data_IF_738075219018
#
_entry.id   IF_738075219018
#
_cell.length_a   1.000
_cell.length_b   1.000
_cell.length_c   1.000
_cell.angle_alpha   90.00
_cell.angle_beta   90.00
_cell.angle_gamma   90.00
#
_symmetry.space_group_name_H-M   'P 1'
#
loop_
_entity.id
_entity.type
_entity.pdbx_description
1 polymer ?
#
# COMPACT_ATOMS: atom_id res chain seq x y z
N UNK A 1 44.80 31.61 -26.09
CA UNK A 1 44.32 30.08 -26.04
C UNK A 1 44.03 29.60 -24.78
N UNK A 2 43.18 28.96 -24.91
CA UNK A 2 42.23 28.54 -23.42
C UNK A 2 42.41 26.85 -23.52
N UNK A 3 42.73 26.66 -22.27
CA UNK A 3 43.04 24.93 -22.16
C UNK A 3 41.98 24.16 -22.03
N UNK A 4 41.86 23.67 -22.49
CA UNK A 4 40.49 22.31 -22.05
C UNK A 4 40.66 21.43 -21.33
N UNK A 5 40.67 21.80 -19.98
CA UNK A 5 40.81 20.75 -18.93
C UNK A 5 39.84 19.66 -18.96
N UNK A 6 40.27 18.66 -19.99
CA UNK A 6 39.38 17.42 -19.92
C UNK A 6 39.47 16.94 -18.72
N UNK A 7 38.30 17.26 -18.31
CA UNK A 7 37.76 16.18 -16.78
C UNK A 7 37.37 14.87 -17.41
N UNK A 8 37.84 13.61 -16.80
CA UNK A 8 37.35 12.48 -17.07
C UNK A 8 35.87 12.08 -16.85
N UNK A 9 35.20 11.88 -17.31
CA UNK A 9 34.02 11.69 -16.99
C UNK A 9 33.70 10.14 -16.29
N UNK A 10 33.07 10.21 -14.89
CA UNK A 10 33.45 9.23 -14.02
C UNK A 10 32.33 7.39 -14.47
N UNK A 11 32.86 6.51 -14.60
CA UNK A 11 32.74 5.92 -15.15
C UNK A 11 31.41 5.17 -13.92
N UNK A 12 29.98 5.46 -15.11
CA UNK A 12 28.85 5.43 -14.57
C UNK A 12 28.69 4.55 -13.83
N UNK A 13 27.93 4.37 -12.84
CA UNK A 13 27.52 3.79 -11.48
C UNK A 13 26.19 2.76 -12.06
N UNK A 14 25.76 2.05 -13.43
CA UNK A 14 24.78 1.28 -14.06
C UNK A 14 25.04 0.21 -13.59
N UNK A 15 26.30 -1.00 -13.12
CA UNK A 15 26.72 -2.08 -13.13
C UNK A 15 25.97 -2.78 -12.05
N UNK A 16 25.49 -1.53 -10.53
CA UNK A 16 25.05 -2.82 -9.31
C UNK A 16 23.47 -3.18 -9.26
N UNK A 17 22.73 -2.42 -10.12
CA UNK A 17 21.34 -2.52 -10.53
C UNK A 17 20.72 -3.52 -11.14
N UNK A 18 21.27 -3.28 -12.21
CA UNK A 18 21.03 -4.36 -13.49
C UNK A 18 20.73 -5.93 -13.33
N UNK A 19 21.69 -6.85 -12.25
CA UNK A 19 21.49 -7.59 -11.70
C UNK A 19 20.50 -7.84 -11.44
N UNK A 20 20.11 -6.87 -10.19
CA UNK A 20 18.99 -7.04 -9.29
C UNK A 20 17.18 -7.14 -10.39
N UNK A 21 17.65 -5.97 -11.38
CA UNK A 21 16.81 -6.20 -12.01
C UNK A 21 16.24 -7.22 -13.24
N UNK A 22 17.38 -7.99 -13.56
CA UNK A 22 17.72 -9.23 -14.37
C UNK A 22 16.56 -10.50 -13.50
N UNK A 23 16.95 -10.45 -12.25
CA UNK A 23 17.28 -11.99 -11.39
C UNK A 23 15.10 -11.19 -10.81
N UNK A 24 14.73 -10.31 -10.56
CA UNK A 24 13.66 -9.78 -10.86
C UNK A 24 12.45 -9.71 -12.00
N UNK A 25 12.76 -9.67 -13.07
CA UNK A 25 12.62 -9.70 -14.88
C UNK A 25 12.18 -11.29 -14.53
N UNK A 26 13.26 -11.84 -14.51
CA UNK A 26 13.22 -13.77 -14.69
C UNK A 26 12.44 -14.15 -13.64
N UNK A 27 12.13 -13.72 -12.22
CA UNK A 27 11.02 -13.99 -11.15
C UNK A 27 10.16 -13.93 -11.56
N UNK A 28 9.64 -12.96 -11.94
CA UNK A 28 8.46 -12.39 -12.44
C UNK A 28 7.94 -13.35 -13.65
N UNK A 29 8.66 -13.49 -14.71
CA UNK A 29 8.32 -14.19 -16.05
C UNK A 29 8.29 -15.73 -15.63
N UNK A 30 8.99 -16.69 -14.98
CA UNK A 30 9.16 -17.47 -13.84
C UNK A 30 7.31 -17.55 -13.27
N UNK A 31 7.33 -16.92 -12.84
CA UNK A 31 5.66 -17.10 -11.89
C UNK A 31 4.97 -16.79 -13.02
N UNK A 32 4.84 -15.82 -13.96
CA UNK A 32 3.75 -15.84 -15.01
C UNK A 32 3.57 -16.91 -15.75
N UNK A 33 4.59 -17.95 -16.05
CA UNK A 33 4.89 -19.05 -16.53
C UNK A 33 4.13 -20.19 -16.23
N UNK A 34 4.73 -20.53 -14.06
CA UNK A 34 4.41 -21.70 -13.81
C UNK A 34 2.36 -21.22 -13.52
N UNK A 35 1.67 -19.98 -13.26
CA UNK A 35 0.47 -19.39 -13.20
C UNK A 35 0.03 -20.14 -14.77
N UNK A 36 0.42 -19.57 -15.95
CA UNK A 36 0.07 -19.76 -17.35
C UNK A 36 0.21 -21.33 -17.38
N UNK A 37 0.76 -22.21 -17.05
CA UNK A 37 1.00 -23.33 -16.75
C UNK A 37 -0.19 -23.94 -16.26
N UNK A 38 -0.13 -23.63 -14.83
CA UNK A 38 -1.50 -23.55 -14.19
C UNK A 38 -2.53 -23.96 -14.49
N UNK A 39 -2.78 -22.69 -14.87
CA UNK A 39 -4.18 -22.50 -15.41
C UNK A 39 -4.48 -23.32 -16.69
N UNK A 40 -3.64 -23.54 -17.69
CA UNK A 40 -3.89 -24.22 -19.12
C UNK A 40 -3.86 -25.98 -18.66
N UNK A 41 -3.52 -26.05 -17.40
CA UNK A 41 -3.26 -27.67 -16.94
C UNK A 41 -4.51 -27.86 -16.11
N UNK A 42 -5.34 -26.78 -15.35
CA UNK A 42 -6.21 -27.17 -14.54
C UNK A 42 -7.46 -26.21 -15.02
N UNK A 43 -7.58 -25.20 -15.86
CA UNK A 43 -9.11 -24.65 -15.79
C UNK A 43 -9.41 -25.70 -17.70
N UNK A 44 -10.72 -25.88 -17.14
CA UNK A 44 -11.51 -26.85 -18.48
C UNK A 44 -12.05 -25.26 -19.58
N UNK A 45 -11.86 -25.65 -20.69
CA UNK A 45 -12.13 -24.81 -21.86
C UNK A 45 -13.29 -24.32 -21.40
N UNK A 46 -14.52 -24.77 -21.39
CA UNK A 46 -16.27 -24.27 -20.46
C UNK A 46 -15.78 -23.17 -19.79
N UNK A 47 -14.62 -22.94 -19.02
CA UNK A 47 -14.55 -21.74 -17.92
C UNK A 47 -14.07 -20.59 -18.42
N UNK A 48 -13.20 -20.98 -20.07
CA UNK A 48 -12.60 -19.65 -19.85
C UNK A 48 -13.45 -18.43 -20.05
N UNK A 49 -14.74 -18.63 -20.64
CA UNK A 49 -16.07 -17.31 -20.85
C UNK A 49 -16.20 -16.89 -19.64
N UNK A 50 -16.09 -17.74 -18.25
CA UNK A 50 -16.18 -17.27 -17.13
C UNK A 50 -14.87 -16.52 -16.68
N UNK A 51 -13.72 -16.76 -17.02
CA UNK A 51 -12.13 -16.31 -16.95
C UNK A 51 -12.62 -15.12 -17.69
N UNK A 52 -12.51 -14.41 -19.32
CA UNK A 52 -12.45 -13.51 -19.53
C UNK A 52 -13.49 -12.50 -18.87
N UNK A 53 -14.75 -13.21 -18.51
CA UNK A 53 -15.66 -12.05 -18.18
C UNK A 53 -15.35 -11.46 -17.01
N UNK A 54 -14.66 -12.36 -15.82
CA UNK A 54 -13.83 -11.78 -14.74
C UNK A 54 -13.13 -11.06 -15.00
N UNK A 55 -12.34 -11.05 -15.77
CA UNK A 55 -11.10 -10.34 -16.16
C UNK A 55 -11.44 -9.44 -16.43
N UNK A 56 -12.54 -9.18 -17.14
CA UNK A 56 -13.07 -7.63 -17.97
C UNK A 56 -13.63 -7.19 -16.94
N UNK A 57 -14.20 -7.75 -15.67
CA UNK A 57 -14.86 -7.01 -14.30
C UNK A 57 -14.02 -6.13 -13.94
N UNK A 58 -12.81 -7.35 -13.76
CA UNK A 58 -11.43 -6.81 -12.93
C UNK A 58 -10.54 -5.04 -13.38
N UNK A 59 -10.43 -5.42 -14.53
CA UNK A 59 -10.38 -3.99 -15.48
C UNK A 59 -11.04 -3.29 -15.28
N UNK A 60 -12.12 -3.12 -15.30
CA UNK A 60 -13.30 -2.45 -15.06
C UNK A 60 -13.15 -1.96 -13.89
N UNK A 61 -13.16 -2.70 -13.09
CA UNK A 61 -13.20 -1.82 -11.48
C UNK A 61 -11.57 -1.22 -10.91
N UNK A 62 -10.49 -2.08 -12.05
CA UNK A 62 -9.41 -1.14 -11.76
C UNK A 62 -9.04 0.00 -12.42
N UNK A 63 -9.50 -0.13 -13.58
CA UNK A 63 -9.60 1.51 -14.07
C UNK A 63 -10.89 2.41 -13.86
N UNK A 64 -12.04 1.98 -14.08
CA UNK A 64 -13.16 2.42 -13.80
C UNK A 64 -13.31 3.28 -12.25
N UNK A 65 -12.48 2.49 -11.45
CA UNK A 65 -12.89 2.68 -9.29
C UNK A 65 -11.66 3.33 -8.75
N UNK A 66 -11.12 1.87 -9.07
CA UNK A 66 -9.18 1.66 -8.10
C UNK A 66 -8.64 3.27 -8.92
N UNK A 67 -8.02 3.32 -10.16
CA UNK A 67 -7.39 4.45 -10.54
C UNK A 67 -7.86 5.41 -10.30
N UNK A 68 -9.04 6.12 -10.33
CA UNK A 68 -9.64 7.43 -10.27
C UNK A 68 -9.57 7.37 -8.54
N UNK A 69 -10.04 6.69 -7.87
CA UNK A 69 -10.00 6.66 -6.40
C UNK A 69 -9.06 6.92 -5.59
N UNK A 70 -7.43 6.43 -6.05
CA UNK A 70 -6.64 6.53 -5.66
C UNK A 70 -6.21 7.76 -5.77
N UNK A 71 -6.16 8.16 -7.18
CA UNK A 71 -5.92 9.33 -7.84
C UNK A 71 -6.51 10.53 -7.00
N UNK A 72 -7.75 10.60 -6.53
CA UNK A 72 -8.11 11.62 -6.04
C UNK A 72 -7.54 11.86 -4.76
N UNK A 73 -7.60 10.23 -3.99
CA UNK A 73 -6.51 10.24 -2.43
C UNK A 73 -5.33 10.98 -2.33
N UNK A 74 -4.51 10.55 -3.35
CA UNK A 74 -3.06 10.87 -3.82
C UNK A 74 -2.92 12.48 -3.84
N UNK A 75 -4.14 12.79 -4.72
CA UNK A 75 -4.33 14.78 -4.46
C UNK A 75 -4.71 15.56 -3.34
N UNK A 76 -5.74 14.83 -3.08
CA UNK A 76 -6.32 14.78 -1.68
C UNK A 76 -5.08 14.80 -0.29
N UNK A 77 -4.26 13.82 -0.06
CA UNK A 77 -3.44 13.84 0.17
C UNK A 77 -2.03 14.63 0.22
N UNK A 78 -2.01 15.66 -0.81
CA UNK A 78 -0.92 16.26 -1.46
C UNK A 78 -1.53 17.63 -1.27
N UNK A 79 -2.83 18.26 -0.84
CA UNK A 79 -3.37 19.20 -0.14
C UNK A 79 -2.92 19.32 1.40
N UNK A 80 -3.65 18.53 2.01
CA UNK A 80 -3.39 17.81 3.61
C UNK A 80 -2.20 18.13 3.92
N UNK A 81 -1.06 17.79 3.36
CA UNK A 81 0.45 17.53 3.55
C UNK A 81 1.26 18.45 3.17
N UNK A 82 -0.17 19.69 2.43
CA UNK A 82 0.65 20.79 2.12
C UNK A 82 1.50 21.46 3.25
N UNK A 83 2.86 22.30 3.07
CA UNK A 83 3.32 22.89 3.86
C UNK A 83 4.04 21.90 4.83
N UNK A 84 4.18 20.71 5.21
CA UNK A 84 4.65 19.75 5.75
C UNK A 84 6.28 19.61 5.71
N UNK A 85 7.45 19.53 6.65
CA UNK A 85 8.62 19.15 5.84
C UNK A 85 8.77 17.48 5.62
N UNK A 86 9.65 17.29 4.86
CA UNK A 86 10.21 15.49 4.06
C UNK A 86 9.66 14.98 4.73
N UNK A 87 10.19 15.06 6.38
CA UNK A 87 9.74 13.63 7.53
C UNK A 87 8.15 13.53 8.61
N UNK A 88 7.87 14.68 8.17
CA UNK A 88 6.16 14.82 8.42
C UNK A 88 5.22 14.03 7.27
N UNK A 89 6.02 14.52 5.66
CA UNK A 89 4.78 13.65 4.57
C UNK A 89 5.43 12.05 4.97
N UNK A 90 6.75 12.30 5.04
CA UNK A 90 7.35 10.06 5.63
C UNK A 90 6.21 9.71 6.61
N UNK A 91 6.08 10.32 7.84
CA UNK A 91 4.93 9.92 9.18
C UNK A 91 3.72 9.72 8.67
N UNK A 92 3.15 10.37 7.92
CA UNK A 92 1.75 9.95 7.25
C UNK A 92 1.47 9.36 5.73
N UNK A 93 2.57 9.22 4.64
CA UNK A 93 2.32 7.98 4.46
C UNK A 93 2.99 6.37 4.57
N UNK A 94 3.94 6.53 5.83
CA UNK A 94 3.85 5.27 6.40
C UNK A 94 2.66 4.93 7.10
N UNK A 95 2.22 6.10 8.02
CA UNK A 95 0.62 5.88 8.61
C UNK A 95 -0.45 5.05 8.09
N UNK A 96 -0.74 5.95 6.76
CA UNK A 96 -1.41 5.28 5.50
C UNK A 96 -0.91 4.02 4.88
N UNK A 97 0.17 3.77 4.70
CA UNK A 97 0.99 2.55 4.44
C UNK A 97 -0.01 0.96 5.22
N UNK A 98 0.17 1.59 7.06
CA UNK A 98 0.34 0.67 7.73
C UNK A 98 -1.36 0.15 8.04
N UNK A 99 -2.07 1.69 7.79
CA UNK A 99 -3.43 1.28 7.81
C UNK A 99 -3.99 0.60 6.49
N UNK A 100 -3.57 0.60 5.38
CA UNK A 100 -4.05 -0.11 4.25
C UNK A 100 -3.46 -1.27 4.59
N UNK A 101 -2.50 -1.81 4.72
CA UNK A 101 -2.02 -3.33 5.09
C UNK A 101 -2.74 -3.97 6.45
N UNK A 102 -3.38 -3.04 7.23
CA UNK A 102 -4.20 -3.88 8.20
C UNK A 102 -5.61 -4.00 8.04
N UNK A 103 -5.81 -2.59 7.12
CA UNK A 103 -7.35 -3.07 6.51
C UNK A 103 -7.46 -4.06 5.11
N UNK A 104 -6.04 -4.59 4.94
CA UNK A 104 -6.42 -5.63 3.52
C UNK A 104 -6.12 -7.07 4.58
N UNK A 105 -5.38 -7.31 5.83
CA UNK A 105 -5.49 -8.09 6.66
C UNK A 105 -6.73 -8.49 6.83
N UNK A 106 -7.59 -7.12 7.68
CA UNK A 106 -9.02 -7.53 8.46
C UNK A 106 -10.18 -7.72 7.58
N UNK A 107 -10.00 -6.99 6.24
CA UNK A 107 -11.51 -7.16 5.35
C UNK A 107 -11.72 -9.07 5.01
N UNK A 108 -10.82 -9.81 4.89
CA UNK A 108 -11.09 -11.10 4.91
C UNK A 108 -11.71 -11.52 6.15
N UNK A 109 -11.24 -11.51 7.01
CA UNK A 109 -11.81 -11.76 8.36
C UNK A 109 -13.11 -11.10 8.80
N UNK A 110 -13.70 -9.98 8.64
CA UNK A 110 -14.74 -9.38 8.66
C UNK A 110 -15.57 -10.12 7.61
N UNK A 111 -14.87 -10.55 6.48
CA UNK A 111 -16.20 -11.27 5.56
C UNK A 111 -16.09 -12.54 6.23
N UNK A 112 -15.65 -13.26 6.72
CA UNK A 112 -15.42 -14.64 7.23
C UNK A 112 -16.56 -14.47 8.50
N UNK A 113 -16.38 -13.50 9.18
CA UNK A 113 -17.07 -13.18 10.64
C UNK A 113 -18.61 -13.33 10.20
N UNK A 114 -18.93 -11.92 8.72
CA UNK A 114 -19.96 -12.18 8.24
C UNK A 114 -20.93 -13.49 7.93
N UNK A 115 -20.17 -14.53 7.41
CA UNK A 115 -20.97 -15.78 6.81
C UNK A 115 -20.66 -17.04 8.15
N UNK A 116 -19.79 -16.44 9.02
CA UNK A 116 -19.31 -17.88 9.55
C UNK A 116 -20.03 -17.48 11.47
N UNK A 117 -20.26 -16.17 11.38
CA UNK A 117 -21.55 -16.05 12.96
C UNK A 117 -22.97 -14.94 12.46
N UNK A 118 -23.22 -15.58 11.57
CA UNK A 118 -24.74 -15.42 11.17
C UNK A 118 -25.73 -14.56 12.47
N UNK A 119 -26.78 -13.78 12.50
CA UNK A 119 -27.11 -13.05 13.65
C UNK A 119 -28.39 -14.04 13.48
N UNK A 120 -28.83 -14.51 14.32
CA UNK A 120 -30.77 -14.69 14.35
C UNK A 120 -30.90 -15.96 15.19
N UNK A 121 -32.56 -15.84 15.65
CA UNK A 121 -32.86 -17.59 16.33
C UNK A 121 -32.51 -18.22 15.94
N UNK A 122 -32.11 -19.23 16.46
CA UNK A 122 -31.13 -20.47 16.18
C UNK A 122 -30.02 -20.72 15.27
N UNK A 123 -29.37 -19.53 15.09
CA UNK A 123 -27.95 -19.39 14.36
C UNK A 123 -26.85 -20.29 15.02
N UNK A 124 -26.54 -21.13 13.93
CA UNK A 124 -25.38 -21.59 14.19
C UNK A 124 -24.06 -21.29 14.46
N UNK A 125 -23.79 -20.50 15.11
CA UNK A 125 -22.54 -19.35 15.13
C UNK A 125 -21.20 -19.90 15.83
N UNK A 126 -20.48 -20.06 15.47
CA UNK A 126 -19.14 -20.90 15.68
C UNK A 126 -18.71 -19.93 16.89
N UNK A 127 -18.79 -20.61 18.39
CA UNK A 127 -18.17 -20.02 19.67
C UNK A 127 -16.68 -20.19 19.55
N UNK A 128 -15.93 -20.87 18.75
CA UNK A 128 -14.43 -20.76 18.94
C UNK A 128 -13.77 -20.59 18.33
N UNK A 129 -14.12 -20.12 17.02
CA UNK A 129 -13.56 -19.04 15.88
C UNK A 129 -13.99 -17.66 15.82
N UNK A 130 -13.56 -16.46 15.36
CA UNK A 130 -13.63 -15.17 14.66
C UNK A 130 -14.72 -14.73 15.88
N UNK A 131 -14.50 -14.49 17.84
CA UNK A 131 -15.41 -14.02 18.23
C UNK A 131 -15.53 -12.74 18.05
N UNK A 132 -14.64 -12.30 18.04
CA UNK A 132 -14.20 -10.63 17.93
C UNK A 132 -14.53 -9.58 17.18
N UNK A 133 -15.30 -8.50 17.23
CA UNK A 133 -15.74 -7.32 16.08
C UNK A 133 -14.69 -7.16 15.48
N UNK A 134 -14.11 -7.23 14.29
CA UNK A 134 -13.19 -7.02 13.65
C UNK A 134 -13.51 -5.36 13.05
N UNK A 135 -14.85 -5.50 12.49
CA UNK A 135 -14.87 -4.27 12.56
C UNK A 135 -14.52 -2.56 13.21
N UNK A 136 -15.20 -3.18 14.44
CA UNK A 136 -14.42 -2.64 15.69
C UNK A 136 -13.29 -2.19 15.96
N UNK A 137 -12.58 -3.43 15.71
CA UNK A 137 -11.27 -3.45 15.89
C UNK A 137 -10.01 -2.63 14.97
N UNK A 138 -10.57 -2.73 13.48
CA UNK A 138 -10.25 -2.36 12.66
C UNK A 138 -10.60 -0.88 12.69
N UNK A 139 -11.62 -0.16 13.11
CA UNK A 139 -12.08 1.24 13.46
C UNK A 139 -11.38 1.97 14.81
N UNK A 140 -10.94 1.38 15.54
CA UNK A 140 -10.22 1.29 17.26
C UNK A 140 -8.92 1.22 16.38
N UNK A 141 -8.21 0.70 15.75
CA UNK A 141 -6.73 0.73 15.39
C UNK A 141 -6.53 2.23 14.43
N UNK A 142 -7.46 2.12 13.74
CA UNK A 142 -7.55 3.41 12.32
C UNK A 142 -7.37 4.48 13.40
N UNK A 143 -8.27 4.64 14.43
CA UNK A 143 -8.45 6.39 15.26
C UNK A 143 -6.85 6.22 16.01
N UNK A 144 -6.67 5.02 16.64
CA UNK A 144 -5.23 5.12 17.35
C UNK A 144 -4.23 5.68 16.24
N UNK A 145 -4.11 4.62 15.07
CA UNK A 145 -3.26 4.83 14.21
C UNK A 145 -2.77 6.75 13.52
N UNK A 146 -4.11 7.33 13.52
CA UNK A 146 -4.37 8.72 13.09
C UNK A 146 -3.80 9.35 13.94
N UNK A 147 -4.61 9.20 15.32
CA UNK A 147 -3.62 10.16 16.73
C UNK A 147 -2.17 10.27 16.98
N UNK A 148 -1.65 8.28 16.64
CA UNK A 148 -0.17 8.27 16.60
C UNK A 148 0.79 9.42 15.62
N UNK A 149 -0.09 9.21 14.19
CA UNK A 149 0.53 9.94 12.91
C UNK A 149 0.69 11.30 13.33
N UNK A 150 -0.51 11.77 14.02
CA UNK A 150 -1.00 13.63 14.24
C UNK A 150 0.12 13.97 15.62
N UNK A 151 0.06 12.89 16.31
CA UNK A 151 1.07 13.62 17.77
C UNK A 151 2.70 13.15 17.14
N UNK A 152 3.34 12.63 16.39
CA UNK A 152 3.91 11.92 15.81
C UNK A 152 5.14 13.29 14.90
N UNK A 153 4.10 13.82 13.91
CA UNK A 153 4.23 15.06 13.09
C UNK A 153 3.73 16.22 13.55
N UNK A 154 3.17 16.26 14.82
CA UNK A 154 3.31 17.55 15.44
C UNK A 154 4.69 17.59 16.23
N UNK A 155 5.12 16.78 17.10
CA UNK A 155 5.89 16.70 17.66
C UNK A 155 7.61 17.22 16.85
N UNK A 156 7.74 16.47 15.45
CA UNK A 156 8.50 16.61 14.82
C UNK A 156 8.22 18.44 14.32
N UNK A 157 7.06 19.17 13.86
CA UNK A 157 7.13 20.09 13.56
C UNK A 157 7.55 21.09 15.02
N UNK A 158 7.27 21.05 16.57
CA UNK A 158 7.68 21.64 17.53
C UNK A 158 9.68 21.36 17.91
N UNK A 159 9.65 20.24 17.60
CA UNK A 159 10.94 20.42 17.63
C UNK A 159 11.82 21.08 16.63
N UNK A 160 11.37 20.94 15.41
CA UNK A 160 11.99 22.02 14.49
C UNK A 160 12.04 23.15 14.66
N UNK A 161 10.98 23.82 15.52
CA UNK A 161 10.56 25.38 15.52
C UNK A 161 11.71 25.53 16.49
N UNK A 162 11.64 24.86 17.80
CA UNK A 162 12.50 25.08 19.03
C UNK A 162 14.08 25.08 18.26
N UNK A 163 14.25 24.11 17.51
CA UNK A 163 16.13 24.03 17.24
C UNK A 163 16.21 25.17 15.87
N UNK A 164 15.27 25.98 15.45
CA UNK A 164 15.74 26.97 14.36
C UNK A 164 15.86 28.04 15.69
N UNK A 165 15.13 28.52 16.53
CA UNK A 165 14.94 29.73 17.74
C UNK A 165 16.60 29.42 18.07
N UNK A 166 17.15 28.45 18.76
CA UNK A 166 18.27 28.38 19.18
C UNK A 166 19.25 28.72 18.34
N UNK A 167 19.40 28.81 17.42
CA UNK A 167 20.27 28.86 16.12
C UNK A 167 20.40 30.74 15.72
N UNK A 168 19.23 31.46 16.36
CA UNK A 168 19.61 33.00 16.04
C UNK A 168 19.40 33.33 17.36
N UNK A 169 20.16 33.37 18.03
CA UNK A 169 20.82 33.75 19.43
C UNK A 169 22.80 33.97 18.87
N UNK A 170 23.10 34.78 19.18
CA UNK A 170 24.49 35.18 18.88
C UNK A 170 25.37 34.71 20.34
#
# INVERSE_FOLDING_TARGET
MRLSLGIPSAPGRRGTVWWVRAALGILGLAALGYALFGFLANVPPAQLIGVAAWLAVALLVHDGVLVPLTTLAGGGLSRLTYGLGPVQRGIVRGALLVGALMTLVAAPLIRAQQVLQPTGPGSGANSTVLQGDYVLALGVFWMVLVVAAATAVAAVGLYGRRSKVRKTRP
#
